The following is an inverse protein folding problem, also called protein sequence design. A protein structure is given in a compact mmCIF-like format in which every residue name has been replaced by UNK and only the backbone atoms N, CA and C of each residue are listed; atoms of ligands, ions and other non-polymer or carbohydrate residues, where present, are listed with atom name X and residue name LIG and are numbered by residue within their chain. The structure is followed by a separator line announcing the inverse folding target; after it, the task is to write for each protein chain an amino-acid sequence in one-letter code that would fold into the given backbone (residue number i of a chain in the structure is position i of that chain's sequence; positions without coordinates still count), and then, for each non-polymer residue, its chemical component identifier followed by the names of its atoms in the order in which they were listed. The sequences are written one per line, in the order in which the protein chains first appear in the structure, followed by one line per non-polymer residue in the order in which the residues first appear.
data_IF_381327469566
#
_entry.id   IF_381327469566
#
_cell.length_a   1.000
_cell.length_b   1.000
_cell.length_c   1.000
_cell.angle_alpha   90.00
_cell.angle_beta   90.00
_cell.angle_gamma   90.00
#
_symmetry.space_group_name_H-M   'P 1'
#
loop_
_entity.id
_entity.type
_entity.pdbx_description
1 polymer ?
#
# COMPACT_ATOMS: atom_id res chain seq x y z
N UNK A 1 59.34 -3.81 -0.62
CA UNK A 1 59.03 -2.50 -1.41
C UNK A 1 57.32 -1.72 -1.37
N UNK A 2 57.22 -1.57 -0.14
CA UNK A 2 56.62 0.21 0.01
C UNK A 2 55.67 1.00 -0.66
N UNK A 3 55.36 1.93 -0.53
CA UNK A 3 54.00 2.08 0.99
C UNK A 3 52.93 2.87 0.18
N UNK A 4 51.77 3.14 1.10
CA UNK A 4 51.27 3.91 1.71
C UNK A 4 50.69 4.77 0.93
N UNK A 5 49.14 5.54 1.37
CA UNK A 5 49.09 6.78 1.37
C UNK A 5 47.21 6.41 1.93
N UNK A 6 47.06 6.46 2.77
CA UNK A 6 46.56 7.65 4.07
C UNK A 6 46.53 9.05 3.10
N UNK A 7 44.82 9.33 3.05
CA UNK A 7 44.83 11.33 3.39
C UNK A 7 43.27 10.84 4.31
N UNK A 8 43.26 10.99 5.20
CA UNK A 8 43.10 12.08 6.05
C UNK A 8 41.54 12.71 6.08
N UNK A 9 41.18 12.70 7.05
CA UNK A 9 40.23 13.55 8.18
C UNK A 9 40.63 15.35 7.93
N UNK A 10 39.12 15.71 7.12
CA UNK A 10 39.20 17.17 7.92
C UNK A 10 38.02 17.95 8.14
N UNK A 11 37.47 18.11 8.84
CA UNK A 11 37.57 19.28 9.78
C UNK A 11 35.84 19.22 10.00
N UNK A 12 34.88 19.24 10.93
CA UNK A 12 34.69 20.09 12.51
C UNK A 12 35.24 22.04 11.93
N UNK A 13 33.79 22.51 12.26
CA UNK A 13 33.14 23.96 12.84
C UNK A 13 32.20 23.51 13.03
N UNK A 14 31.21 23.91 14.13
CA UNK A 14 30.88 24.48 15.34
C UNK A 14 31.03 26.04 14.67
N UNK A 15 29.64 26.39 15.39
CA UNK A 15 29.05 27.66 14.82
C UNK A 15 27.96 27.55 16.05
N UNK A 16 28.46 28.05 17.37
CA UNK A 16 27.33 28.25 18.47
C UNK A 16 26.71 29.64 18.16
N UNK A 17 25.37 29.76 18.29
CA UNK A 17 24.99 30.67 17.82
C UNK A 17 23.57 30.87 18.74
N UNK A 18 23.96 31.77 19.99
CA UNK A 18 22.98 31.26 21.17
C UNK A 18 22.42 33.14 20.86
N UNK A 19 20.95 33.53 20.64
CA UNK A 19 20.49 34.96 21.22
C UNK A 19 19.26 34.53 22.03
N UNK A 20 19.26 34.81 23.58
CA UNK A 20 17.99 35.04 24.40
C UNK A 20 17.40 36.36 23.77
N UNK A 21 16.26 36.42 23.47
CA UNK A 21 15.07 37.61 23.55
C UNK A 21 13.76 37.69 23.91
N UNK A 22 13.91 37.36 25.55
CA UNK A 22 12.99 37.46 26.28
C UNK A 22 12.16 38.92 26.68
N UNK A 23 11.25 38.97 25.84
CA UNK A 23 9.81 40.00 25.84
C UNK A 23 8.56 39.18 26.36
N UNK A 24 8.15 39.37 27.52
CA UNK A 24 7.06 39.96 28.62
C UNK A 24 5.96 40.63 27.74
N UNK A 25 4.92 40.18 27.27
CA UNK A 25 3.89 40.90 27.18
C UNK A 25 2.70 40.70 27.80
N UNK A 26 2.43 40.74 28.67
CA UNK A 26 0.86 40.67 29.42
C UNK A 26 -0.12 41.49 28.91
N UNK A 27 -1.26 40.81 28.34
CA UNK A 27 -2.11 41.68 28.09
C UNK A 27 -3.74 40.96 27.96
N UNK A 28 -4.09 40.98 29.52
CA UNK A 28 -5.31 41.38 29.91
C UNK A 28 -5.97 41.26 28.45
N UNK A 29 -7.22 40.09 28.35
CA UNK A 29 -8.50 40.75 27.60
C UNK A 29 -9.60 39.66 28.62
N UNK A 30 -9.97 40.19 29.30
CA UNK A 30 -11.56 39.81 30.04
C UNK A 30 -12.54 40.52 29.13
N UNK A 31 -13.60 39.97 28.32
CA UNK A 31 -14.98 40.53 28.52
C UNK A 31 -15.19 39.87 27.82
N UNK A 32 -16.27 38.89 28.01
CA UNK A 32 -17.54 38.64 27.80
C UNK A 32 -18.14 38.89 26.48
N UNK A 33 -18.49 37.42 26.17
CA UNK A 33 -19.25 36.84 25.09
C UNK A 33 -19.63 35.28 25.10
N UNK A 34 -20.66 35.84 25.89
CA UNK A 34 -21.83 34.46 26.48
C UNK A 34 -22.37 34.15 24.55
N UNK A 35 -21.57 33.62 24.33
CA UNK A 35 -21.91 32.79 22.68
C UNK A 35 -22.22 31.32 22.92
N UNK A 36 -23.52 31.39 23.07
CA UNK A 36 -24.28 29.90 22.54
C UNK A 36 -23.52 28.64 22.25
N UNK A 37 -23.16 27.68 23.28
CA UNK A 37 -22.18 26.72 22.86
C UNK A 37 -23.26 25.91 21.42
N UNK A 38 -22.79 25.97 20.27
CA UNK A 38 -23.53 25.58 19.44
C UNK A 38 -22.80 24.20 19.79
N UNK A 39 -23.22 22.83 19.57
CA UNK A 39 -22.71 21.39 19.44
C UNK A 39 -22.02 21.59 18.89
N UNK A 40 -20.81 20.84 18.67
CA UNK A 40 -20.19 20.16 17.78
C UNK A 40 -20.39 19.16 16.69
N UNK A 41 -21.18 20.14 15.50
CA UNK A 41 -21.62 19.15 14.40
C UNK A 41 -20.38 18.12 14.08
N UNK A 42 -21.44 17.10 14.36
CA UNK A 42 -20.50 15.61 14.36
C UNK A 42 -19.92 16.08 12.81
N UNK A 43 -17.98 16.46 12.43
CA UNK A 43 -17.60 16.65 11.66
C UNK A 43 -18.11 15.27 10.59
N UNK A 44 -18.79 15.35 9.40
CA UNK A 44 -19.01 14.77 8.39
C UNK A 44 -17.76 14.14 7.94
N UNK A 45 -17.46 12.74 8.61
CA UNK A 45 -16.14 12.36 7.96
C UNK A 45 -16.57 12.42 6.51
N UNK A 46 -15.60 13.13 5.59
CA UNK A 46 -15.24 12.74 4.23
C UNK A 46 -14.78 11.59 3.96
N UNK A 47 -16.16 10.22 4.05
CA UNK A 47 -15.85 9.28 3.33
C UNK A 47 -14.64 9.83 1.96
N UNK A 48 -13.66 9.74 2.08
CA UNK A 48 -12.72 9.82 0.91
C UNK A 48 -12.77 8.50 0.11
N UNK A 49 -13.88 9.49 -0.95
CA UNK A 49 -14.77 8.28 -1.85
C UNK A 49 -13.17 7.94 -2.77
N UNK A 50 -12.54 6.55 -2.26
CA UNK A 50 -11.48 5.93 -3.06
C UNK A 50 -12.14 5.12 -4.16
N UNK A 51 -12.00 5.15 -5.44
CA UNK A 51 -12.86 4.86 -6.75
C UNK A 51 -12.26 3.49 -5.95
N UNK A 52 -13.37 2.44 -6.07
CA UNK A 52 -13.61 1.33 -5.81
C UNK A 52 -12.69 -0.18 -7.11
N UNK A 53 -11.28 0.06 -7.23
CA UNK A 53 -10.63 -0.55 -8.43
C UNK A 53 -11.50 -1.80 -9.09
N UNK A 54 -11.76 -2.03 -9.97
CA UNK A 54 -12.39 -3.02 -10.54
C UNK A 54 -11.80 -3.46 -11.64
N UNK A 55 -12.13 -4.75 -12.34
CA UNK A 55 -11.40 -5.13 -13.64
C UNK A 55 -12.42 -4.26 -14.69
N UNK A 56 -10.91 -4.01 -15.70
CA UNK A 56 -12.09 -3.50 -17.19
C UNK A 56 -13.56 -4.07 -17.42
N UNK A 57 -14.56 -3.20 -17.43
CA UNK A 57 -15.58 -4.03 -18.26
C UNK A 57 -15.61 -4.69 -19.69
N UNK A 58 -15.82 -5.41 -20.08
CA UNK A 58 -15.84 -6.01 -21.31
C UNK A 58 -14.18 -6.87 -21.57
N UNK A 59 -13.32 -7.04 -20.39
CA UNK A 59 -12.18 -7.56 -20.27
C UNK A 59 -12.12 -8.75 -19.10
N UNK A 60 -11.84 -9.97 -19.59
CA UNK A 60 -11.68 -11.34 -19.15
C UNK A 60 -10.14 -11.36 -18.50
N UNK A 61 -10.27 -10.85 -17.03
CA UNK A 61 -8.59 -10.90 -16.88
C UNK A 61 -8.80 -12.00 -16.15
N UNK A 62 -7.52 -13.03 -16.93
CA UNK A 62 -7.01 -14.74 -15.80
C UNK A 62 -6.55 -14.53 -15.20
N UNK A 63 -6.55 -14.70 -13.24
CA UNK A 63 -5.66 -14.00 -12.47
C UNK A 63 -5.58 -15.62 -11.90
N UNK A 64 -4.41 -16.09 -11.42
CA UNK A 64 -3.72 -17.01 -10.57
C UNK A 64 -3.67 -16.12 -9.17
N UNK A 65 -3.79 -16.82 -8.41
CA UNK A 65 -3.58 -16.70 -6.98
C UNK A 65 -2.82 -17.60 -6.03
N UNK A 66 -1.41 -17.33 -5.57
CA UNK A 66 -0.52 -18.30 -5.14
C UNK A 66 0.10 -17.68 -3.17
N UNK A 67 -0.65 -18.28 -2.44
CA UNK A 67 -0.41 -17.78 -1.22
C UNK A 67 0.93 -18.81 -1.06
N UNK A 68 1.85 -17.40 -1.02
CA UNK A 68 3.29 -17.51 -0.34
C UNK A 68 3.15 -17.28 1.05
N UNK A 69 2.68 -17.53 2.03
CA UNK A 69 2.62 -17.69 3.28
C UNK A 69 2.12 -19.06 4.00
N UNK A 70 3.15 -19.30 5.57
CA UNK A 70 1.96 -20.27 6.39
C UNK A 70 0.60 -19.86 6.45
N UNK A 71 0.05 -18.89 6.53
CA UNK A 71 -1.54 -19.07 6.88
C UNK A 71 -2.35 -19.23 6.25
N UNK A 72 -2.83 -20.29 6.72
CA UNK A 72 -4.53 -21.00 5.93
C UNK A 72 -5.58 -19.96 5.22
N UNK A 73 -5.83 -20.83 3.83
CA UNK A 73 -7.20 -19.74 3.52
C UNK A 73 -6.64 -18.33 3.03
N UNK A 74 -5.74 -17.88 3.08
CA UNK A 74 -5.48 -16.66 2.80
C UNK A 74 -5.82 -16.34 0.98
N UNK A 75 -4.82 -17.47 0.36
CA UNK A 75 -5.47 -17.14 -1.16
C UNK A 75 -6.76 -17.53 -1.16
N UNK A 76 -7.80 -17.89 -0.55
CA UNK A 76 -9.56 -18.16 -0.62
C UNK A 76 -9.77 -16.76 -0.58
N UNK A 77 -9.40 -16.26 0.59
CA UNK A 77 -9.97 -14.70 0.71
C UNK A 77 -9.23 -13.69 -0.18
N UNK A 78 -8.41 -13.78 -0.92
CA UNK A 78 -7.56 -12.53 -2.25
C UNK A 78 -9.11 -13.22 -3.07
N UNK A 79 -9.15 -14.69 -3.34
CA UNK A 79 -10.05 -15.10 -4.43
C UNK A 79 -11.45 -14.70 -4.09
N UNK A 80 -12.02 -14.37 -3.27
CA UNK A 80 -12.90 -14.12 -3.11
C UNK A 80 -13.31 -12.67 -3.48
N UNK A 81 -12.37 -11.74 -3.12
CA UNK A 81 -12.13 -10.17 -2.78
C UNK A 81 -11.64 -10.21 -4.27
N UNK A 82 -11.02 -10.49 -5.32
CA UNK A 82 -10.63 -10.92 -6.46
C UNK A 82 -12.12 -10.25 -7.33
N UNK A 83 -12.99 -11.86 -7.17
CA UNK A 83 -13.84 -12.28 -7.97
C UNK A 83 -14.95 -10.91 -7.52
N UNK A 84 -15.52 -10.29 -6.31
CA UNK A 84 -15.99 -9.44 -6.24
C UNK A 84 -16.15 -7.97 -6.84
N UNK A 85 -14.92 -8.09 -7.26
CA UNK A 85 -14.16 -6.75 -8.31
C UNK A 85 -14.15 -7.03 -9.74
N UNK A 86 -14.85 -8.53 -10.60
CA UNK A 86 -14.78 -8.88 -11.51
C UNK A 86 -13.56 -9.29 -12.43
N UNK A 87 -12.79 -9.80 -11.42
CA UNK A 87 -11.70 -10.38 -12.14
C UNK A 87 -11.75 -11.96 -12.36
N UNK A 88 -11.34 -12.95 -12.82
CA UNK A 88 -11.55 -14.06 -12.70
C UNK A 88 -10.43 -14.92 -12.71
N UNK A 89 -10.28 -15.42 -11.17
CA UNK A 89 -9.70 -16.17 -10.85
C UNK A 89 -9.40 -17.95 -11.10
N UNK A 90 -8.78 -17.96 -12.26
CA UNK A 90 -8.61 -19.42 -12.66
C UNK A 90 -8.35 -20.50 -11.60
N UNK A 91 -6.80 -20.13 -10.93
CA UNK A 91 -6.29 -20.75 -10.03
C UNK A 91 -5.74 -20.57 -8.89
N UNK A 92 -5.80 -21.43 -7.97
CA UNK A 92 -5.42 -21.17 -6.42
C UNK A 92 -4.64 -22.10 -6.57
N UNK A 93 -3.72 -21.85 -5.78
CA UNK A 93 -2.40 -22.56 -5.23
C UNK A 93 -1.24 -22.00 -3.75
N UNK A 94 -0.34 -22.71 -3.80
CA UNK A 94 0.12 -22.48 -2.74
C UNK A 94 1.30 -22.36 -4.13
N UNK A 95 2.63 -20.92 -3.52
CA UNK A 95 3.66 -20.85 -4.19
C UNK A 95 4.93 -21.86 -3.47
N UNK A 96 6.03 -22.08 -4.26
CA UNK A 96 7.04 -22.52 -3.65
C UNK A 96 7.98 -21.97 -2.69
N UNK A 97 7.83 -20.46 -2.60
CA UNK A 97 8.70 -20.07 -2.19
C UNK A 97 7.68 -18.71 -0.38
N UNK A 98 8.18 -18.86 0.16
CA UNK A 98 7.40 -18.16 1.15
C UNK A 98 7.87 -16.65 1.13
N UNK A 99 6.90 -15.24 1.34
CA UNK A 99 7.24 -13.99 1.36
C UNK A 99 6.64 -13.00 2.01
N UNK A 100 7.14 -12.03 2.13
CA UNK A 100 6.48 -11.14 3.59
C UNK A 100 6.02 -10.21 2.73
N UNK A 101 5.99 -10.02 1.90
CA UNK A 101 5.18 -8.57 1.08
C UNK A 101 4.61 -9.68 -0.19
N UNK A 102 3.45 -8.91 -0.51
CA UNK A 102 2.75 -9.27 -1.62
C UNK A 102 3.40 -9.36 -2.78
N UNK A 103 2.97 -9.33 -4.37
CA UNK A 103 3.77 -9.23 -5.36
C UNK A 103 2.68 -9.76 -6.84
N UNK A 104 2.93 -9.02 -7.50
CA UNK A 104 1.56 -9.20 -8.51
C UNK A 104 2.70 -9.49 -9.97
N UNK A 105 2.70 -10.48 -10.44
CA UNK A 105 3.53 -10.44 -11.83
C UNK A 105 2.59 -10.46 -13.43
N UNK A 106 2.85 -9.31 -13.99
CA UNK A 106 2.18 -9.24 -15.48
C UNK A 106 2.86 -10.39 -16.18
N UNK A 107 1.82 -11.15 -16.82
CA UNK A 107 2.04 -12.47 -17.05
C UNK A 107 1.96 -12.30 -19.15
N UNK A 108 0.91 -10.95 -19.25
CA UNK A 108 0.42 -10.87 -20.84
C UNK A 108 0.94 -9.87 -21.29
N UNK A 109 1.89 -8.77 -20.62
CA UNK A 109 2.41 -7.55 -21.66
C UNK A 109 1.92 -6.84 -21.07
N UNK A 110 0.89 -6.91 -20.60
CA UNK A 110 -0.53 -5.65 -20.52
C UNK A 110 -0.68 -4.75 -18.75
N UNK A 111 0.44 -4.31 -18.87
CA UNK A 111 0.32 -3.36 -17.03
C UNK A 111 -0.91 -2.47 -17.21
N UNK A 112 -1.80 -2.59 -18.23
CA UNK A 112 -3.35 -2.27 -17.71
C UNK A 112 -3.77 -3.07 -17.03
N UNK A 113 -3.55 -4.22 -17.46
CA UNK A 113 -4.84 -5.65 -16.28
C UNK A 113 -4.05 -5.78 -15.12
N UNK A 114 -2.61 -5.76 -15.04
CA UNK A 114 -1.42 -5.89 -14.01
C UNK A 114 -2.03 -5.25 -12.66
N UNK A 115 -1.87 -3.82 -13.17
CA UNK A 115 -1.95 -2.21 -12.70
C UNK A 115 -2.95 -2.38 -11.37
N UNK A 116 -4.25 -2.35 -12.11
CA UNK A 116 -5.25 -2.57 -10.88
C UNK A 116 -5.53 -3.41 -9.67
N UNK A 117 -4.72 -4.48 -9.99
CA UNK A 117 -4.79 -6.40 -9.36
C UNK A 117 -3.42 -5.46 -8.17
N UNK A 118 -2.73 -5.01 -8.86
CA UNK A 118 -1.24 -4.13 -7.89
C UNK A 118 -1.79 -3.16 -7.09
N UNK A 119 -2.62 -2.01 -7.31
CA UNK A 119 -3.26 -1.34 -6.52
C UNK A 119 -4.26 -2.35 -5.42
N UNK A 120 -5.10 -3.21 -5.61
CA UNK A 120 -6.06 -3.49 -4.55
C UNK A 120 -5.20 -4.43 -3.65
N UNK A 121 -4.11 -4.97 -3.48
CA UNK A 121 -3.28 -5.44 -3.09
C UNK A 121 -2.28 -4.78 -2.39
N UNK A 122 -2.03 -3.11 -2.85
CA UNK A 122 -0.92 -2.36 -1.74
C UNK A 122 0.28 -3.39 -2.53
N UNK A 123 0.50 -3.66 -3.66
CA UNK A 123 1.65 -4.29 -4.08
C UNK A 123 1.96 -4.07 -5.49
N UNK A 124 3.92 -4.01 -5.34
CA UNK A 124 4.75 -3.31 -6.75
C UNK A 124 4.20 -4.73 -8.00
N UNK A 125 4.39 -4.52 -8.97
CA UNK A 125 3.63 -5.48 -9.79
C UNK A 125 5.12 -5.28 -11.08
N UNK A 126 5.81 -6.65 -11.06
CA UNK A 126 6.56 -6.56 -12.10
C UNK A 126 6.45 -7.28 -13.35
N UNK A 127 7.32 -7.30 -14.51
CA UNK A 127 6.80 -7.69 -15.72
C UNK A 127 7.48 -9.14 -15.54
N UNK A 128 7.15 -9.87 -16.10
CA UNK A 128 7.12 -11.29 -15.85
C UNK A 128 6.71 -12.17 -17.10
N UNK A 129 6.80 -12.41 -18.48
CA UNK A 129 5.99 -12.51 -19.64
C UNK A 129 6.32 -14.04 -19.39
N UNK A 130 4.80 -15.05 -19.39
CA UNK A 130 4.63 -16.12 -19.62
C UNK A 130 4.10 -16.93 -21.20
N UNK A 131 4.80 -17.52 -22.01
CA UNK A 131 4.28 -18.41 -23.41
C UNK A 131 2.83 -18.70 -23.00
N UNK A 132 2.94 -19.20 -21.82
CA UNK A 132 1.79 -19.99 -21.60
C UNK A 132 0.27 -18.96 -21.58
N UNK A 133 -0.47 -18.77 -22.40
CA UNK A 133 -1.13 -17.96 -23.14
C UNK A 133 -2.55 -17.90 -22.09
N UNK A 134 -2.62 -18.54 -21.01
CA UNK A 134 -3.33 -18.88 -20.09
C UNK A 134 -3.85 -18.19 -18.67
N UNK A 135 -2.76 -17.24 -18.12
CA UNK A 135 -2.90 -16.29 -17.37
C UNK A 135 -2.30 -14.80 -17.89
N UNK A 136 -2.79 -14.15 -17.42
CA UNK A 136 -2.41 -12.71 -17.30
C UNK A 136 -2.16 -12.17 -16.16
N UNK A 137 -2.03 -12.68 -14.89
CA UNK A 137 -2.02 -11.78 -13.74
C UNK A 137 -1.68 -12.59 -12.67
N UNK A 138 -0.65 -12.97 -12.13
CA UNK A 138 -0.56 -13.74 -10.94
C UNK A 138 -0.01 -13.56 -10.05
N UNK A 139 -0.88 -13.60 -8.70
CA UNK A 139 -0.11 -12.83 -7.40
C UNK A 139 0.10 -13.83 -6.38
N UNK A 140 1.23 -12.90 -6.13
CA UNK A 140 2.16 -13.94 -5.00
C UNK A 140 1.68 -13.19 -3.36
N UNK A 141 0.76 -13.75 -2.64
CA UNK A 141 0.41 -13.58 -1.37
C UNK A 141 1.69 -13.36 -0.29
N UNK A 142 2.02 -12.07 0.13
CA UNK A 142 2.93 -12.00 1.26
C UNK A 142 2.21 -12.17 2.30
N UNK A 143 2.91 -12.27 3.88
CA UNK A 143 2.24 -12.58 5.20
C UNK A 143 2.07 -11.28 6.01
N UNK A 144 2.26 -9.63 5.05
CA UNK A 144 1.98 -8.52 5.28
C UNK A 144 0.69 -8.36 5.15
N UNK A 145 0.18 -8.83 3.81
CA UNK A 145 -1.61 -8.68 3.49
C UNK A 145 -2.46 -9.23 4.42
N UNK A 146 -3.61 -8.47 4.57
CA UNK A 146 -4.85 -8.55 5.02
C UNK A 146 -6.12 -8.56 4.07
N UNK A 147 -7.09 -9.44 4.17
CA UNK A 147 -7.57 -9.12 3.50
C UNK A 147 -8.52 -7.50 4.19
N UNK A 148 -9.83 -7.31 3.57
CA UNK A 148 -10.73 -5.71 3.91
C UNK A 148 -11.54 -6.79 4.50
N UNK A 149 -11.63 -5.60 5.87
CA UNK A 149 -13.12 -6.73 6.60
C UNK A 149 -14.36 -6.70 5.97
N UNK A 150 -14.85 -5.87 5.10
CA UNK A 150 -16.20 -6.01 4.37
C UNK A 150 -15.84 -7.45 2.95
N UNK A 151 -14.54 -7.67 3.04
CA UNK A 151 -15.04 -8.88 1.84
C UNK A 151 -15.59 -10.19 2.66
N UNK A 152 -16.02 -10.26 4.03
CA UNK A 152 -15.77 -11.33 4.81
C UNK A 152 -17.04 -11.78 4.84
N UNK A 153 -18.59 -10.56 5.05
CA UNK A 153 -19.52 -10.97 5.54
C UNK A 153 -20.12 -12.40 3.85
N UNK A 154 -20.69 -13.19 4.59
CA UNK A 154 -21.26 -14.70 3.39
C UNK A 154 -22.07 -14.15 2.84
#
# INVERSE_FOLDING_TARGET
MTPVALRQRRHLAIATGLVAAVIAGTATWAAMGRGTAGDPKPATSLSVFRPEVRAPQGTRIRVQVLNATRTRGLARRATRYLRDRGFDVVEVGTAAEQRDSTLVLDRSGHPEWSAPVGRLFNAPVEARLDSSRYLDVTVLLGASWRPPTEALDP
#
